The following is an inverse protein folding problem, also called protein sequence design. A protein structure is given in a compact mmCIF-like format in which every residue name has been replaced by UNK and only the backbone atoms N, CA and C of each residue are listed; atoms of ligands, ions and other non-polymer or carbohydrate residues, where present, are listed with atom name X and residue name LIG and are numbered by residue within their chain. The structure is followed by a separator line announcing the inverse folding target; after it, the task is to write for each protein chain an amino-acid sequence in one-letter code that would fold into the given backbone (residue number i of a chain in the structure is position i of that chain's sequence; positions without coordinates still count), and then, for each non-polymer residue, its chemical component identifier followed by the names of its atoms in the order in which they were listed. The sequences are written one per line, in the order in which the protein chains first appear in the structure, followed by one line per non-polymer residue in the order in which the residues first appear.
data_IF_671269903598
#
_entry.id   IF_671269903598
#
_cell.length_a   1.000
_cell.length_b   1.000
_cell.length_c   1.000
_cell.angle_alpha   90.00
_cell.angle_beta   90.00
_cell.angle_gamma   90.00
#
_symmetry.space_group_name_H-M   'P 1'
#
loop_
_entity.id
_entity.type
_entity.pdbx_description
1 polymer ?
#
# COMPACT_ATOMS: atom_id res chain seq x y z
N UNK A 1 -33.02 1.60 -14.61
CA UNK A 1 -31.76 2.49 -14.76
C UNK A 1 -30.38 1.67 -13.78
N UNK A 2 -30.16 0.41 -14.17
CA UNK A 2 -29.15 0.40 -13.72
C UNK A 2 -27.18 0.28 -14.26
N UNK A 3 -26.84 1.19 -13.64
CA UNK A 3 -25.63 1.41 -14.12
C UNK A 3 -24.48 -0.08 -13.35
N UNK A 4 -24.32 -0.99 -14.77
CA UNK A 4 -23.71 -1.96 -14.35
C UNK A 4 -22.33 -1.65 -13.96
N UNK A 5 -21.53 -1.32 -12.94
CA UNK A 5 -20.26 -1.13 -12.43
C UNK A 5 -19.27 -2.46 -12.99
N UNK A 6 -19.45 -2.88 -14.14
CA UNK A 6 -18.31 -3.73 -14.52
C UNK A 6 -17.06 -2.93 -14.30
N UNK A 7 -16.34 -2.98 -13.31
CA UNK A 7 -15.08 -2.73 -13.11
C UNK A 7 -14.15 -3.63 -14.52
N UNK A 8 -13.99 -3.24 -15.56
CA UNK A 8 -13.15 -3.38 -16.67
C UNK A 8 -11.99 -3.39 -16.00
N UNK A 9 -11.45 -3.98 -15.53
CA UNK A 9 -9.86 -4.08 -15.82
C UNK A 9 -9.04 -3.94 -16.97
N UNK A 10 -9.20 -2.86 -17.92
CA UNK A 10 -8.25 -3.27 -18.83
C UNK A 10 -7.05 -3.79 -19.14
N UNK A 11 -6.25 -4.68 -19.89
CA UNK A 11 -5.05 -4.44 -19.53
C UNK A 11 -4.35 -3.40 -20.31
N UNK A 12 -3.51 -3.08 -19.72
CA UNK A 12 -2.81 -1.82 -20.00
C UNK A 12 -2.04 -2.10 -21.29
N UNK A 13 -2.16 -1.62 -21.99
CA UNK A 13 -1.74 -1.52 -23.95
C UNK A 13 -0.17 -1.44 -23.96
N UNK A 14 0.57 -2.00 -24.61
CA UNK A 14 1.92 -2.62 -24.77
C UNK A 14 2.69 -1.39 -24.90
N UNK A 15 2.41 -0.21 -25.39
CA UNK A 15 3.20 1.50 -24.86
C UNK A 15 3.56 1.69 -24.01
N UNK A 16 2.37 1.11 -22.38
CA UNK A 16 2.31 1.41 -21.27
C UNK A 16 3.76 1.21 -20.62
N UNK A 17 3.80 -0.16 -21.23
CA UNK A 17 5.14 -1.11 -20.40
C UNK A 17 6.26 -0.42 -21.07
N UNK A 18 6.43 0.10 -22.13
CA UNK A 18 7.73 0.63 -22.30
C UNK A 18 7.82 2.40 -21.76
N UNK A 19 6.77 2.97 -21.55
CA UNK A 19 6.93 4.09 -20.97
C UNK A 19 7.42 3.99 -19.36
N UNK A 20 6.50 3.16 -18.60
CA UNK A 20 7.00 2.70 -17.58
C UNK A 20 8.72 2.08 -17.20
N UNK A 21 8.90 1.13 -18.51
CA UNK A 21 10.06 0.72 -18.48
C UNK A 21 11.11 2.12 -18.24
N UNK A 22 11.05 2.84 -19.21
CA UNK A 22 11.62 4.23 -19.47
C UNK A 22 11.78 5.11 -18.14
N UNK A 23 10.46 4.97 -17.61
CA UNK A 23 10.55 5.89 -16.17
C UNK A 23 11.25 5.24 -15.18
N UNK A 24 11.07 4.07 -14.56
CA UNK A 24 11.72 3.24 -14.10
C UNK A 24 13.10 3.20 -14.53
N UNK A 25 13.63 3.25 -15.24
CA UNK A 25 15.21 3.92 -15.68
C UNK A 25 15.96 5.07 -15.17
N UNK A 26 14.92 5.83 -15.33
CA UNK A 26 15.14 7.49 -15.10
C UNK A 26 15.31 7.77 -13.67
N UNK A 27 14.23 7.26 -12.86
CA UNK A 27 14.20 7.58 -11.35
C UNK A 27 15.39 6.94 -10.82
N UNK A 28 15.76 5.39 -11.53
CA UNK A 28 16.50 4.57 -10.89
C UNK A 28 18.09 5.72 -10.87
N UNK A 29 18.10 6.27 -12.07
CA UNK A 29 19.49 7.01 -12.09
C UNK A 29 19.34 8.53 -11.51
N UNK A 30 18.16 9.07 -11.18
CA UNK A 30 18.00 10.30 -10.29
C UNK A 30 18.50 9.83 -8.68
N UNK A 31 18.18 8.45 -8.55
CA UNK A 31 18.76 7.80 -6.64
C UNK A 31 19.81 7.24 -7.13
N UNK A 32 20.43 7.46 -7.95
CA UNK A 32 22.50 6.88 -8.10
C UNK A 32 22.66 6.27 -8.62
N UNK A 33 21.71 5.06 -8.96
CA UNK A 33 21.81 4.05 -9.87
C UNK A 33 22.16 2.38 -8.79
N UNK A 34 22.40 2.77 -7.89
CA UNK A 34 23.20 1.44 -6.85
C UNK A 34 22.72 1.86 -5.36
N UNK A 35 22.95 0.21 -4.75
CA UNK A 35 22.27 -0.02 -3.70
C UNK A 35 22.72 1.01 -2.54
N UNK A 36 22.18 1.61 -1.71
CA UNK A 36 22.93 2.52 -0.41
C UNK A 36 23.84 1.72 0.50
N UNK A 37 23.74 0.57 0.43
CA UNK A 37 24.14 -0.62 1.97
C UNK A 37 25.09 -1.17 1.20
N UNK A 38 25.12 -1.55 -0.06
CA UNK A 38 26.43 -2.30 -0.34
C UNK A 38 26.93 -2.35 -1.81
N UNK A 39 26.48 -1.50 -2.44
CA UNK A 39 27.01 -0.53 -3.76
C UNK A 39 26.28 -1.56 -5.07
N UNK A 40 25.70 -2.70 -4.89
CA UNK A 40 24.91 -3.27 -5.96
C UNK A 40 24.32 -2.53 -6.77
N UNK A 41 24.40 -2.80 -7.96
CA UNK A 41 23.55 -2.52 -9.16
C UNK A 41 22.66 -3.18 -9.79
N UNK A 42 22.66 -4.27 -9.44
CA UNK A 42 21.92 -5.24 -9.82
C UNK A 42 20.15 -5.82 -8.73
N UNK A 43 19.29 -5.99 -9.50
CA UNK A 43 18.45 -5.79 -8.37
C UNK A 43 17.86 -5.12 -7.67
N UNK A 44 17.62 -3.55 -8.32
CA UNK A 44 17.42 -2.77 -7.38
C UNK A 44 15.82 -2.23 -7.22
N UNK A 45 15.51 -2.18 -5.70
CA UNK A 45 14.29 -1.69 -5.68
C UNK A 45 14.09 -0.01 -4.72
N UNK A 46 13.00 0.66 -4.93
CA UNK A 46 12.83 1.64 -4.61
C UNK A 46 11.98 1.40 -3.09
N UNK A 47 13.23 1.45 -2.19
CA UNK A 47 12.85 1.43 -0.54
C UNK A 47 12.45 3.05 0.22
N UNK A 48 11.59 3.05 0.91
CA UNK A 48 11.32 3.99 1.60
C UNK A 48 12.14 4.33 2.87
N UNK A 49 12.69 5.31 3.28
CA UNK A 49 14.00 5.46 3.86
C UNK A 49 12.73 5.32 5.25
N UNK A 50 11.35 6.15 5.66
CA UNK A 50 10.60 5.82 6.05
C UNK A 50 9.38 5.51 6.00
N UNK A 51 9.43 4.48 6.20
CA UNK A 51 7.67 3.84 5.85
C UNK A 51 6.07 4.30 6.17
N UNK A 52 6.30 5.37 7.33
CA UNK A 52 5.31 5.88 7.90
C UNK A 52 4.96 7.36 7.43
N UNK A 53 6.21 7.49 6.78
CA UNK A 53 5.44 8.91 5.70
C UNK A 53 5.37 8.43 3.96
N UNK A 54 5.52 7.54 3.75
CA UNK A 54 4.96 7.15 2.28
C UNK A 54 3.43 7.37 2.50
N UNK A 55 3.26 7.63 1.08
CA UNK A 55 1.60 8.01 0.47
C UNK A 55 1.66 6.71 -0.33
N UNK A 56 2.20 6.47 -0.66
CA UNK A 56 2.12 4.86 -1.68
C UNK A 56 3.40 4.23 -2.53
N UNK A 57 3.57 3.13 -3.24
CA UNK A 57 4.36 3.00 -3.59
C UNK A 57 4.96 3.24 -4.88
N UNK A 58 5.92 3.72 -5.19
CA UNK A 58 6.69 3.98 -6.57
C UNK A 58 6.16 3.41 -7.92
N UNK A 59 6.16 1.93 -7.15
CA UNK A 59 5.60 0.82 -8.32
C UNK A 59 4.11 1.11 -8.67
N UNK A 60 3.61 1.41 -8.04
CA UNK A 60 1.96 1.52 -8.07
C UNK A 60 1.45 3.40 -8.49
N UNK A 61 2.01 4.01 -8.20
CA UNK A 61 2.65 5.90 -8.82
C UNK A 61 3.04 5.88 -9.94
N UNK A 62 3.71 5.32 -10.62
CA UNK A 62 4.74 5.16 -12.09
C UNK A 62 4.08 6.14 -12.65
N UNK A 63 3.15 6.06 -12.99
CA UNK A 63 1.69 6.92 -14.33
C UNK A 63 1.50 7.75 -13.51
N UNK A 64 1.67 8.71 -12.27
CA UNK A 64 1.85 9.71 -11.49
C UNK A 64 2.43 10.94 -12.37
N UNK A 65 1.32 12.12 -11.85
CA UNK A 65 2.08 13.60 -12.62
C UNK A 65 3.55 13.52 -12.09
N UNK A 66 4.51 14.38 -13.05
CA UNK A 66 5.98 14.32 -12.07
C UNK A 66 5.89 14.46 -11.03
N UNK A 67 5.52 15.77 -10.96
CA UNK A 67 5.82 16.59 -9.52
C UNK A 67 5.50 15.78 -8.12
N UNK A 68 4.51 14.73 -8.50
CA UNK A 68 3.66 13.74 -7.47
C UNK A 68 4.45 12.75 -7.18
N UNK A 69 5.32 12.46 -7.97
CA UNK A 69 6.17 11.10 -8.41
C UNK A 69 7.61 11.48 -7.84
N UNK A 70 8.01 12.75 -7.77
CA UNK A 70 9.28 13.14 -7.51
C UNK A 70 9.23 13.72 -6.40
N UNK A 71 8.06 14.40 -5.52
CA UNK A 71 7.88 14.02 -4.33
C UNK A 71 8.03 13.10 -3.47
N UNK A 72 7.19 11.90 -3.93
CA UNK A 72 7.34 10.76 -3.43
C UNK A 72 8.98 9.79 -3.54
N UNK A 73 9.49 10.21 -4.92
CA UNK A 73 10.79 9.36 -5.05
C UNK A 73 11.98 10.15 -3.82
N UNK A 74 11.78 11.62 -3.47
CA UNK A 74 12.77 12.43 -2.57
C UNK A 74 12.50 11.36 -1.03
N UNK A 75 11.69 11.02 -1.05
CA UNK A 75 11.42 9.89 0.08
C UNK A 75 12.21 8.43 0.08
N UNK A 76 12.48 7.95 -0.98
CA UNK A 76 12.57 6.63 -1.27
C UNK A 76 14.49 6.87 -1.58
N UNK A 77 15.11 5.72 -1.32
CA UNK A 77 16.19 5.32 -1.54
C UNK A 77 16.47 3.95 -2.47
N UNK A 78 17.66 3.56 -3.27
CA UNK A 78 17.82 2.38 -4.17
C UNK A 78 18.39 1.52 -3.06
N UNK A 79 17.93 -0.07 -3.26
CA UNK A 79 18.17 -1.00 -2.38
C UNK A 79 17.98 -2.36 -2.90
N UNK A 80 19.04 -3.08 -2.99
CA UNK A 80 19.31 -4.48 -3.89
C UNK A 80 18.16 -5.21 -3.07
N UNK A 81 17.84 -6.50 -3.37
CA UNK A 81 16.54 -7.11 -2.93
C UNK A 81 17.46 -8.43 -1.74
N UNK A 82 18.18 -8.10 -1.88
CA UNK A 82 19.30 -8.56 -0.19
C UNK A 82 18.88 -7.80 0.89
N UNK A 83 19.82 -6.44 0.43
CA UNK A 83 19.66 -5.54 1.57
C UNK A 83 18.79 -5.04 2.03
N UNK A 84 17.44 -5.15 1.20
CA UNK A 84 15.84 -4.54 1.52
C UNK A 84 15.17 -5.46 1.84
N UNK A 85 15.51 -7.14 1.76
CA UNK A 85 15.09 -8.02 3.34
C UNK A 85 15.76 -8.15 4.57
N UNK A 86 16.93 -8.06 4.51
CA UNK A 86 17.62 -7.59 5.19
C UNK A 86 17.04 -6.54 6.39
N UNK A 87 17.25 -5.34 5.74
CA UNK A 87 16.15 -4.47 6.46
C UNK A 87 14.80 -4.68 6.70
N UNK A 88 13.88 -5.24 5.94
CA UNK A 88 12.65 -5.63 6.49
C UNK A 88 12.60 -6.91 7.77
N UNK A 89 13.53 -7.72 7.47
CA UNK A 89 13.87 -8.58 8.95
C UNK A 89 14.33 -7.66 9.72
N UNK A 90 15.49 -7.18 9.91
CA UNK A 90 15.72 -5.99 11.43
C UNK A 90 14.38 -5.14 11.71
N UNK A 91 13.98 -4.84 10.45
CA UNK A 91 12.88 -4.33 11.50
C UNK A 91 11.51 -4.33 11.57
N UNK A 92 11.41 -6.08 11.67
CA UNK A 92 9.60 -6.59 11.89
C UNK A 92 8.90 -6.27 10.99
N UNK A 93 9.11 -5.66 9.84
CA UNK A 93 8.10 -5.20 8.92
C UNK A 93 7.66 -6.52 7.87
N UNK A 94 7.15 -7.48 8.19
CA UNK A 94 6.54 -8.63 7.76
C UNK A 94 4.66 -8.21 7.31
N UNK A 95 5.26 -8.25 5.88
CA UNK A 95 3.61 -7.70 5.18
C UNK A 95 2.46 -8.69 5.61
N UNK A 96 2.82 -10.19 6.06
CA UNK A 96 1.83 -10.81 6.81
C UNK A 96 2.18 -11.12 8.65
N UNK A 97 1.35 -11.04 9.09
CA UNK A 97 1.38 -11.49 10.61
C UNK A 97 1.80 -12.84 10.94
N UNK A 98 2.91 -13.23 11.70
CA UNK A 98 2.77 -15.16 12.29
C UNK A 98 1.61 -15.70 12.14
N UNK A 99 1.83 -16.90 11.55
CA UNK A 99 0.26 -17.54 11.67
C UNK A 99 -0.29 -17.85 13.27
N UNK A 100 -1.26 -17.14 13.37
CA UNK A 100 -1.70 -17.38 14.68
C UNK A 100 -3.11 -17.24 14.93
N UNK A 101 -3.66 -17.69 15.79
CA UNK A 101 -5.00 -17.89 16.15
C UNK A 101 -5.68 -16.22 17.00
N UNK A 102 -6.39 -16.11 16.73
CA UNK A 102 -7.61 -15.09 17.24
C UNK A 102 -6.92 -13.89 16.32
N UNK A 103 -7.02 -13.82 15.26
CA UNK A 103 -6.61 -12.71 14.30
C UNK A 103 -7.72 -12.65 12.87
N UNK A 104 -8.31 -11.55 12.29
CA UNK A 104 -9.20 -11.68 11.32
C UNK A 104 -8.38 -12.40 9.92
N UNK A 105 -6.82 -12.49 9.96
CA UNK A 105 -6.29 -12.88 8.57
C UNK A 105 -6.62 -14.45 8.96
N UNK A 106 -6.23 -15.14 10.23
CA UNK A 106 -6.44 -16.49 10.15
C UNK A 106 -7.67 -17.21 10.14
N UNK A 107 -8.72 -16.25 10.33
CA UNK A 107 -10.40 -16.61 9.93
C UNK A 107 -10.32 -16.24 8.80
N UNK A 108 -10.11 -15.63 7.75
CA UNK A 108 -9.93 -15.21 6.83
C UNK A 108 -9.49 -15.88 5.43
N UNK A 109 -8.43 -16.56 5.82
CA UNK A 109 -7.45 -17.52 4.95
C UNK A 109 -7.83 -19.03 4.83
N UNK A 110 -7.63 -19.82 4.02
CA UNK A 110 -7.81 -20.86 3.18
C UNK A 110 -7.56 -21.95 3.50
N UNK A 111 -7.62 -23.13 4.32
CA UNK A 111 -9.31 -23.44 4.96
C UNK A 111 -9.75 -22.80 5.39
N UNK A 112 -8.80 -21.84 6.45
CA UNK A 112 -9.23 -20.99 7.70
C UNK A 112 -9.45 -21.44 8.90
N UNK A 113 -9.22 -20.84 10.29
CA UNK A 113 -9.36 -21.05 11.34
C UNK A 113 -10.96 -20.91 12.03
N UNK A 114 -11.58 -21.66 12.51
CA UNK A 114 -13.25 -21.22 13.17
C UNK A 114 -12.83 -21.58 14.40
N UNK A 115 -12.05 -21.41 15.27
CA UNK A 115 -11.83 -21.71 16.64
C UNK A 115 -12.57 -20.41 17.41
N UNK A 116 -13.00 -20.79 19.01
CA UNK A 116 -13.63 -19.28 19.25
C UNK A 116 -12.74 -17.84 18.92
N UNK A 117 -11.21 -18.25 19.64
CA UNK A 117 -10.51 -16.46 19.27
C UNK A 117 -10.81 -15.89 18.06
N UNK A 118 -10.50 -16.91 16.80
CA UNK A 118 -10.79 -16.60 15.18
C UNK A 118 -12.29 -15.75 14.87
N UNK A 119 -13.27 -16.51 15.74
CA UNK A 119 -14.57 -15.92 15.61
C UNK A 119 -14.91 -14.41 16.20
N UNK A 120 -14.22 -14.25 17.64
CA UNK A 120 -14.35 -13.12 18.30
C UNK A 120 -13.32 -12.53 17.81
N UNK A 121 -12.41 -12.28 17.04
CA UNK A 121 -11.45 -11.65 16.27
C UNK A 121 -12.15 -11.23 15.31
N UNK A 122 -13.12 -11.90 14.11
CA UNK A 122 -13.71 -11.32 12.73
C UNK A 122 -14.80 -10.55 14.00
N UNK A 123 -15.65 -10.72 14.72
CA UNK A 123 -16.93 -10.11 15.21
C UNK A 123 -16.17 -9.11 15.42
N UNK A 124 -15.40 -8.76 16.32
CA UNK A 124 -14.47 -7.24 16.97
C UNK A 124 -14.58 -6.39 15.47
N UNK A 125 -13.69 -7.24 14.51
CA UNK A 125 -13.16 -6.74 13.04
C UNK A 125 -14.71 -5.52 12.51
N UNK A 126 -15.50 -6.80 12.21
CA UNK A 126 -17.06 -6.26 11.58
C UNK A 126 -17.16 -5.09 12.81
N UNK A 127 -18.12 -5.48 14.09
CA UNK A 127 -18.48 -4.29 15.18
C UNK A 127 -17.48 -2.96 14.81
N UNK A 128 -16.17 -3.15 14.42
CA UNK A 128 -15.63 -1.83 14.68
C UNK A 128 -16.12 -1.26 12.99
N UNK A 129 -15.90 -1.79 12.12
CA UNK A 129 -16.37 -1.77 10.68
C UNK A 129 -17.80 -0.78 10.80
N UNK A 130 -18.44 -1.48 11.51
CA UNK A 130 -20.02 -0.77 11.29
C UNK A 130 -19.80 0.62 12.27
N UNK A 131 -19.39 0.71 13.40
CA UNK A 131 -19.00 1.95 14.05
C UNK A 131 -18.04 2.93 13.45
N UNK A 132 -16.94 2.64 12.83
CA UNK A 132 -16.73 3.54 11.74
C UNK A 132 -17.44 4.15 10.98
N UNK A 133 -18.52 3.21 10.26
CA UNK A 133 -19.05 3.83 9.09
C UNK A 133 -20.45 4.57 9.46
N UNK A 134 -20.90 4.35 10.98
CA UNK A 134 -21.60 5.59 11.54
C UNK A 134 -21.04 6.51 11.93
N UNK A 135 -19.60 6.09 12.65
CA UNK A 135 -19.25 7.95 12.54
C UNK A 135 -18.84 8.43 11.48
N UNK A 136 -18.57 8.32 10.25
CA UNK A 136 -18.45 8.98 9.01
C UNK A 136 -19.54 9.62 8.77
N UNK A 137 -21.00 8.35 8.92
CA UNK A 137 -22.36 8.99 8.90
C UNK A 137 -22.34 10.43 9.69
N UNK A 138 -22.33 10.35 11.15
CA UNK A 138 -22.73 11.29 12.14
C UNK A 138 -21.89 12.58 11.45
N UNK A 139 -20.78 12.31 11.36
CA UNK A 139 -19.98 13.42 11.18
C UNK A 139 -20.50 13.92 9.61
N UNK A 140 -20.94 13.33 8.52
CA UNK A 140 -21.62 13.90 7.32
C UNK A 140 -22.86 14.93 7.82
N UNK A 141 -23.72 14.74 8.94
CA UNK A 141 -24.63 15.13 9.47
C UNK A 141 -24.11 16.22 9.97
N UNK A 142 -23.30 16.46 10.66
CA UNK A 142 -22.91 17.37 11.76
C UNK A 142 -22.34 18.57 10.83
N UNK A 143 -21.88 18.18 9.89
CA UNK A 143 -21.73 19.08 8.64
C UNK A 143 -22.51 19.90 7.90
N UNK A 144 -23.52 18.95 7.77
CA UNK A 144 -25.09 20.03 6.99
C UNK A 144 -25.65 20.82 7.75
N UNK A 145 -25.85 20.41 9.38
CA UNK A 145 -26.26 20.84 10.07
C UNK A 145 -25.25 22.46 10.21
N UNK A 146 -24.39 22.33 10.58
CA UNK A 146 -23.04 23.50 10.15
C UNK A 146 -23.45 24.39 9.16
N UNK A 147 -23.94 24.01 8.20
CA UNK A 147 -23.11 25.26 7.05
C UNK A 147 -25.57 25.46 6.22
N UNK A 148 -26.43 24.82 7.28
CA UNK A 148 -27.55 25.31 7.30
C UNK A 148 -28.11 26.49 8.06
N UNK A 149 -27.07 26.60 9.39
CA UNK A 149 -27.61 27.45 10.35
C UNK A 149 -26.54 28.45 11.08
N UNK A 150 -25.11 28.89 9.91
CA UNK A 150 -24.09 29.63 10.08
C UNK A 150 -24.33 30.65 8.68
#
# INVERSE_FOLDING_TARGET
MLINSLIYVMPVPGYFRDRRKKRRKHLRNLLGGKCIRCGSTKDLHFDHKNPKKKERRIADMIDAPEDVLMAEVNKCVLMCAKCHRDKTREKGEHGQPKRQHGTTWMYKRYPGCRCQKCKDAMSAYNKNKRMKMLQEVVASLDNLENLTFG
#
